data_IF_160316976268
#
_entry.id   IF_160316976268
#
_cell.length_a   1.000
_cell.length_b   1.000
_cell.length_c   1.000
_cell.angle_alpha   90.00
_cell.angle_beta   90.00
_cell.angle_gamma   90.00
#
_symmetry.space_group_name_H-M   'P 1'
#
loop_
_entity.id
_entity.type
_entity.pdbx_description
1 polymer ?
#
# COMPACT_ATOMS: atom_id res chain seq x y z
N UNK A 1 4.69 8.05 35.51
CA UNK A 1 3.55 8.14 33.86
C UNK A 1 2.47 7.60 34.53
N UNK A 2 0.98 8.62 34.43
CA UNK A 2 0.00 8.19 34.75
C UNK A 2 -0.28 6.76 34.19
N UNK A 3 -1.51 6.19 34.10
CA UNK A 3 -2.32 5.07 33.58
C UNK A 3 -2.56 5.66 32.11
N UNK A 4 -3.59 6.74 32.26
CA UNK A 4 -4.22 7.61 31.36
C UNK A 4 -3.49 8.19 30.03
N UNK A 5 -2.09 8.46 30.65
CA UNK A 5 -0.82 8.98 29.54
C UNK A 5 -0.64 7.58 28.89
N UNK A 6 -0.51 6.49 29.50
CA UNK A 6 -0.36 5.08 28.90
C UNK A 6 -1.25 5.13 27.65
N UNK A 7 -2.40 5.17 28.14
CA UNK A 7 -3.68 4.73 27.27
C UNK A 7 -3.55 5.34 26.17
N UNK A 8 -3.82 6.95 26.66
CA UNK A 8 -3.28 7.83 25.24
C UNK A 8 -2.38 7.95 24.24
N UNK A 9 -1.01 7.46 24.72
CA UNK A 9 0.19 7.04 24.34
C UNK A 9 -0.33 5.64 23.09
N UNK A 10 -0.61 5.20 23.73
CA UNK A 10 -1.09 3.95 22.75
C UNK A 10 -2.19 3.71 21.83
N UNK A 11 -3.12 4.56 22.03
CA UNK A 11 -4.29 4.77 20.97
C UNK A 11 -3.71 5.85 20.23
N UNK A 12 -2.91 6.99 20.37
CA UNK A 12 -2.40 7.85 19.08
C UNK A 12 -1.27 7.05 18.21
N UNK A 13 -0.87 6.00 18.95
CA UNK A 13 0.37 4.96 18.08
C UNK A 13 -0.13 4.32 17.23
N UNK A 14 -1.32 3.48 17.51
CA UNK A 14 -2.50 2.95 16.82
C UNK A 14 -2.88 3.37 15.62
N UNK A 15 -3.55 4.69 16.10
CA UNK A 15 -4.34 5.40 14.96
C UNK A 15 -2.90 6.04 13.90
N UNK A 16 -2.34 6.39 14.79
CA UNK A 16 -1.14 6.51 13.44
C UNK A 16 -0.75 5.65 12.77
N UNK A 17 -0.83 4.29 13.39
CA UNK A 17 0.05 3.53 12.11
C UNK A 17 -0.94 2.91 10.93
N UNK A 18 -2.51 2.84 11.49
CA UNK A 18 -3.48 3.12 10.65
C UNK A 18 -3.75 3.83 9.65
N UNK A 19 -3.68 5.19 10.28
CA UNK A 19 -3.95 6.69 9.47
C UNK A 19 -3.04 6.48 8.46
N UNK A 20 -2.07 6.10 8.75
CA UNK A 20 -0.71 5.96 7.66
C UNK A 20 -0.69 5.11 6.59
N UNK A 21 -1.26 3.97 7.00
CA UNK A 21 -1.50 2.93 5.91
C UNK A 21 -2.46 2.60 5.17
N UNK A 22 -3.60 3.88 5.43
CA UNK A 22 -5.12 4.07 4.64
C UNK A 22 -5.03 3.61 3.15
N UNK A 23 -4.13 3.96 2.59
CA UNK A 23 -4.23 3.82 1.03
C UNK A 23 -3.97 2.06 0.62
N UNK A 24 -3.23 1.38 1.92
CA UNK A 24 -3.51 -0.53 1.93
C UNK A 24 -4.40 -1.11 2.21
N UNK A 25 -5.69 -0.40 2.93
CA UNK A 25 -6.76 -0.92 3.59
C UNK A 25 -7.66 -1.33 3.15
N UNK A 26 -9.01 -1.84 2.86
CA UNK A 26 -10.03 -1.77 2.32
C UNK A 26 -10.58 -0.67 2.57
N UNK A 27 -11.60 -0.27 1.19
CA UNK A 27 -12.16 0.89 1.55
C UNK A 27 -12.74 1.44 0.15
N UNK A 28 -13.75 2.89 0.17
CA UNK A 28 -13.80 3.44 -1.38
C UNK A 28 -12.75 4.15 -1.98
N UNK A 29 -12.51 3.86 -3.15
CA UNK A 29 -11.74 4.51 -4.07
C UNK A 29 -12.21 6.23 -3.96
N UNK A 30 -13.11 6.70 -3.53
CA UNK A 30 -12.75 8.38 -3.32
C UNK A 30 -11.69 8.57 -2.29
N UNK A 31 -11.05 8.05 -1.26
CA UNK A 31 -10.24 8.30 -0.34
C UNK A 31 -8.60 8.20 -0.67
N UNK A 32 -8.71 7.62 -2.03
CA UNK A 32 -7.32 7.67 -2.30
C UNK A 32 -6.30 8.69 -2.64
N UNK A 33 -6.69 10.28 -3.01
CA UNK A 33 -6.10 11.29 -2.68
C UNK A 33 -5.71 11.64 -1.62
N UNK A 34 -6.68 11.33 -0.84
CA UNK A 34 -6.41 11.99 0.78
C UNK A 34 -4.91 10.75 1.38
N UNK A 35 -5.50 9.64 1.30
CA UNK A 35 -4.63 8.59 1.92
C UNK A 35 -2.95 8.65 1.46
N UNK A 36 -3.14 8.78 -0.11
CA UNK A 36 -1.68 9.13 -0.77
C UNK A 36 -1.20 9.62 -0.10
N UNK A 37 -2.07 11.64 -0.06
CA UNK A 37 -1.45 12.64 0.69
C UNK A 37 -1.37 11.93 2.09
N UNK A 38 -1.42 11.35 2.99
CA UNK A 38 -1.34 11.30 4.51
C UNK A 38 -0.29 10.63 4.22
N UNK A 39 -0.18 9.10 3.67
CA UNK A 39 0.69 8.14 3.68
C UNK A 39 2.28 9.03 3.13
N UNK A 40 2.64 9.67 1.99
CA UNK A 40 3.44 10.57 1.47
C UNK A 40 3.93 11.48 2.62
N UNK A 41 3.10 12.21 3.23
CA UNK A 41 3.55 13.02 4.27
C UNK A 41 3.64 12.64 5.66
N UNK A 42 3.62 11.14 5.76
CA UNK A 42 4.38 10.34 7.21
C UNK A 42 5.45 9.96 6.72
N UNK A 43 5.92 9.98 5.28
CA UNK A 43 7.10 9.39 5.12
C UNK A 43 7.84 10.27 5.04
N UNK A 44 7.74 11.40 5.19
CA UNK A 44 8.10 12.83 4.86
C UNK A 44 8.95 12.98 5.97
N UNK A 45 7.57 12.71 6.93
CA UNK A 45 8.06 13.05 8.42
C UNK A 45 8.83 12.31 9.29
N UNK A 46 8.67 10.98 8.65
CA UNK A 46 9.35 9.62 9.12
C UNK A 46 10.76 10.15 8.79
N UNK A 47 11.45 10.51 7.87
CA UNK A 47 12.60 10.66 7.47
C UNK A 47 13.36 12.12 8.00
N UNK A 48 12.80 12.88 7.90
CA UNK A 48 12.76 14.06 9.34
C UNK A 48 12.99 13.99 10.43
N UNK A 49 11.91 12.79 11.00
CA UNK A 49 11.70 12.65 12.48
C UNK A 49 12.71 11.46 12.84
N UNK A 50 13.92 10.79 12.27
CA UNK A 50 14.77 10.02 12.89
C UNK A 50 15.89 10.53 13.70
N UNK A 51 15.87 12.22 13.23
CA UNK A 51 16.94 12.63 13.94
C UNK A 51 16.14 13.28 15.89
N UNK A 52 15.10 13.41 15.79
CA UNK A 52 14.46 13.19 17.41
C UNK A 52 14.30 11.85 17.72
N UNK A 53 14.69 11.07 16.70
CA UNK A 53 14.29 9.40 18.34
C UNK A 53 15.47 9.52 19.14
N UNK A 54 16.51 9.63 18.78
CA UNK A 54 17.83 9.35 19.72
C UNK A 54 17.81 10.68 20.90
N UNK A 55 17.67 12.02 20.64
CA UNK A 55 17.12 13.15 21.35
C UNK A 55 16.31 12.64 22.07
N UNK A 56 15.10 11.94 22.33
CA UNK A 56 13.95 11.87 22.63
C UNK A 56 14.13 10.59 23.83
N UNK A 57 14.73 9.47 23.15
CA UNK A 57 15.57 8.24 23.67
C UNK A 57 16.02 8.91 25.07
N UNK A 58 17.76 9.76 24.70
CA UNK A 58 18.30 10.34 25.38
C UNK A 58 17.75 11.36 26.63
N UNK A 59 17.04 11.80 25.89
CA UNK A 59 16.18 13.20 27.35
C UNK A 59 15.39 12.09 27.88
N UNK A 60 14.68 11.04 27.54
CA UNK A 60 13.89 9.91 28.45
C UNK A 60 14.81 9.04 29.18
N UNK A 61 16.06 8.45 29.03
CA UNK A 61 16.89 7.93 29.95
C UNK A 61 17.45 9.19 31.04
N UNK A 62 17.36 10.69 30.82
CA UNK A 62 18.37 11.63 31.79
C UNK A 62 17.10 11.71 32.66
N UNK A 63 15.51 11.68 32.20
CA UNK A 63 14.92 12.03 32.82
C UNK A 63 14.04 10.99 33.82
N UNK A 64 14.45 9.54 33.64
CA UNK A 64 14.64 8.28 34.74
C UNK A 64 15.36 8.15 35.95
N UNK A 65 16.87 8.65 35.31
CA UNK A 65 17.79 8.40 36.35
C UNK A 65 17.92 9.90 37.17
N UNK A 66 17.11 11.01 37.10
CA UNK A 66 17.15 12.23 38.00
C UNK A 66 15.36 11.73 38.44
N UNK A 67 14.86 10.72 38.08
CA UNK A 67 13.55 10.85 39.16
C UNK A 67 12.60 12.11 38.74
N UNK A 68 12.77 12.80 37.68
CA UNK A 68 11.99 13.94 37.50
C UNK A 68 10.85 12.92 36.95
N UNK A 69 9.13 13.41 36.74
CA UNK A 69 8.34 12.98 36.73
C UNK A 69 7.80 13.91 35.63
N UNK A 70 7.61 15.41 35.61
CA UNK A 70 6.99 16.45 34.93
C UNK A 70 7.01 16.31 33.72
N UNK A 71 8.49 15.83 32.74
CA UNK A 71 8.06 16.08 31.44
C UNK A 71 8.80 14.66 30.90
N UNK A 72 8.17 12.84 31.74
CA UNK A 72 8.62 12.09 30.80
C UNK A 72 7.91 11.47 29.73
N UNK A 73 6.37 12.07 29.64
CA UNK A 73 5.36 11.99 28.61
C UNK A 73 5.83 12.94 27.54
N UNK A 74 6.29 13.92 27.32
CA UNK A 74 6.83 14.54 26.34
C UNK A 74 7.93 13.98 25.75
N UNK A 75 9.07 13.54 26.66
CA UNK A 75 10.10 13.04 26.00
C UNK A 75 10.28 11.44 25.50
N UNK A 76 8.83 11.07 25.55
CA UNK A 76 8.37 9.65 25.37
C UNK A 76 7.70 9.89 23.64
N UNK A 77 6.80 10.99 23.63
CA UNK A 77 6.27 11.12 22.59
C UNK A 77 7.49 11.67 21.83
N UNK A 78 8.15 12.24 21.91
CA UNK A 78 9.20 12.71 21.01
C UNK A 78 10.06 11.81 19.90
N UNK A 79 10.42 10.91 20.88
CA UNK A 79 10.85 9.83 20.07
C UNK A 79 9.88 8.67 19.39
N UNK A 80 8.77 8.28 20.57
CA UNK A 80 7.85 7.03 19.42
C UNK A 80 6.69 7.63 18.64
N UNK A 81 6.52 9.10 18.53
CA UNK A 81 5.78 9.16 17.13
C UNK A 81 6.81 9.39 15.77
N UNK A 82 7.91 9.57 15.98
CA UNK A 82 8.60 9.87 14.65
C UNK A 82 8.93 8.12 14.26
N UNK A 83 9.22 7.81 15.48
CA UNK A 83 9.77 6.19 15.10
C UNK A 83 8.33 5.10 15.16
N UNK A 84 7.43 5.67 15.14
CA UNK A 84 6.05 4.77 15.18
C UNK A 84 5.97 4.86 13.23
N UNK A 85 5.68 6.53 12.96
CA UNK A 85 5.84 6.68 11.65
C UNK A 85 6.91 6.22 10.59
N UNK A 86 8.56 6.44 10.65
CA UNK A 86 8.59 5.43 10.22
C UNK A 86 8.98 4.08 10.51
N UNK A 87 8.50 2.86 11.63
CA UNK A 87 8.20 1.76 11.74
C UNK A 87 6.89 1.63 10.27
N UNK A 88 6.50 2.17 10.62
CA UNK A 88 4.53 2.22 9.86
C UNK A 88 5.08 2.54 8.31
N UNK A 89 5.80 3.27 8.04
CA UNK A 89 5.88 3.79 6.21
C UNK A 89 7.26 2.66 5.90
N UNK A 90 8.27 2.14 6.75
CA UNK A 90 8.93 1.15 6.23
C UNK A 90 8.76 -0.60 6.22
N UNK A 91 7.75 -1.00 7.34
CA UNK A 91 7.76 -1.97 7.75
C UNK A 91 6.55 -2.83 7.95
N UNK A 92 5.32 -1.80 8.34
CA UNK A 92 4.29 -2.02 8.11
C UNK A 92 3.48 -1.99 6.83
N UNK A 93 3.72 -1.18 6.08
CA UNK A 93 3.50 -0.70 4.64
C UNK A 93 3.95 -2.29 3.61
N UNK A 94 4.88 -2.63 4.09
CA UNK A 94 4.81 -3.67 3.18
C UNK A 94 4.33 -5.36 3.63
N UNK A 95 3.74 -5.26 4.29
CA UNK A 95 2.76 -6.58 5.01
C UNK A 95 1.39 -5.65 4.42
N UNK A 96 0.58 -4.47 4.70
CA UNK A 96 0.07 -4.27 4.03
C UNK A 96 -0.26 -3.87 2.80
N UNK A 97 1.32 -3.67 2.01
CA UNK A 97 0.69 -3.78 0.47
C UNK A 97 0.23 -5.25 0.16
N UNK A 98 1.25 -6.23 0.48
CA UNK A 98 0.85 -7.53 0.13
C UNK A 98 -0.63 -7.95 0.17
N UNK A 99 -1.05 -7.74 1.51
CA UNK A 99 -2.19 -7.64 1.73
C UNK A 99 -2.96 -7.11 0.93
N UNK A 100 -3.49 -5.46 0.29
CA UNK A 100 -3.90 -5.17 -0.15
C UNK A 100 -4.06 -5.99 -1.74
N UNK A 101 -2.55 -6.38 -2.34
CA UNK A 101 -2.42 -6.87 -3.50
C UNK A 101 -3.58 -8.40 -3.43
N UNK A 102 -3.48 -9.06 -2.68
CA UNK A 102 -4.13 -10.44 -2.79
C UNK A 102 -5.95 -10.17 -2.82
N UNK A 103 -6.05 -8.59 -2.58
CA UNK A 103 -7.24 -8.76 -2.16
C UNK A 103 -7.66 -8.41 -3.35
N UNK A 104 -7.14 -7.53 -4.27
CA UNK A 104 -7.18 -6.98 -5.53
C UNK A 104 -7.34 -7.85 -6.89
N UNK A 105 -6.15 -8.90 -6.58
CA UNK A 105 -6.00 -9.98 -7.27
C UNK A 105 -7.69 -10.62 -6.93
N UNK A 106 -7.80 -11.18 -5.52
CA UNK A 106 -9.12 -11.67 -5.63
C UNK A 106 -10.30 -11.40 -6.10
N UNK A 107 -10.13 -9.73 -6.31
CA UNK A 107 -11.43 -8.96 -7.06
C UNK A 107 -11.76 -9.16 -8.64
N UNK A 108 -10.50 -9.74 -8.94
CA UNK A 108 -10.03 -9.36 -10.52
C UNK A 108 -10.62 -10.61 -11.16
N UNK A 109 -10.85 -11.70 -10.05
CA UNK A 109 -11.18 -13.07 -10.44
C UNK A 109 -12.54 -12.82 -11.27
N UNK A 110 -13.41 -12.20 -11.15
CA UNK A 110 -14.71 -11.80 -11.78
C UNK A 110 -14.14 -11.02 -12.83
N UNK A 111 -13.89 -10.19 -13.13
CA UNK A 111 -13.42 -10.05 -14.86
C UNK A 111 -12.60 -11.12 -15.72
N UNK A 112 -11.57 -11.46 -14.85
CA UNK A 112 -10.99 -12.30 -15.36
C UNK A 112 -12.00 -13.63 -16.29
N UNK A 113 -12.90 -14.29 -15.29
CA UNK A 113 -13.79 -15.21 -15.71
C UNK A 113 -14.86 -14.90 -16.79
N UNK A 114 -15.43 -13.23 -16.49
CA UNK A 114 -15.79 -12.64 -17.64
C UNK A 114 -15.52 -12.34 -19.07
N UNK A 115 -14.02 -12.12 -18.96
CA UNK A 115 -13.26 -12.07 -20.22
C UNK A 115 -12.87 -13.83 -21.03
N UNK A 116 -12.75 -14.36 -20.37
CA UNK A 116 -12.60 -15.89 -20.40
C UNK A 116 -13.93 -16.56 -20.69
N UNK A 117 -15.21 -16.39 -20.43
CA UNK A 117 -16.54 -16.55 -21.18
C UNK A 117 -16.80 -15.94 -21.94
N UNK A 118 -16.16 -14.71 -22.54
CA UNK A 118 -16.58 -13.87 -23.79
C UNK A 118 -16.18 -14.58 -24.61
N UNK A 119 -14.31 -14.77 -24.64
CA UNK A 119 -13.57 -15.35 -25.55
C UNK A 119 -14.41 -17.36 -25.71
N UNK A 120 -14.85 -17.93 -25.41
CA UNK A 120 -15.70 -18.82 -25.03
C UNK A 120 -16.92 -18.96 -25.61
N UNK A 121 -17.62 -17.64 -25.74
CA UNK A 121 -18.99 -17.81 -26.92
C UNK A 121 -18.32 -16.67 -28.27
N UNK A 122 -17.29 -15.82 -28.35
CA UNK A 122 -16.94 -15.30 -29.67
C UNK A 122 -15.59 -15.40 -30.49
N UNK A 123 -15.00 -16.72 -29.74
CA UNK A 123 -13.45 -17.08 -30.21
C UNK A 123 -12.53 -15.87 -30.52
N UNK A 124 -12.71 -14.37 -29.47
CA UNK A 124 -12.02 -13.58 -29.59
C UNK A 124 -12.17 -12.95 -28.03
N UNK A 125 -11.00 -11.84 -27.53
CA UNK A 125 -10.89 -11.13 -26.41
C UNK A 125 -11.34 -9.90 -26.94
N UNK A 126 -12.12 -8.90 -25.99
CA UNK A 126 -13.16 -8.01 -26.45
C UNK A 126 -12.12 -6.97 -26.62
N UNK A 127 -11.87 -5.76 -27.64
CA UNK A 127 -10.98 -4.95 -28.33
C UNK A 127 -10.80 -4.11 -26.95
N UNK A 128 -12.44 -3.73 -26.12
CA UNK A 128 -12.63 -2.47 -24.72
C UNK A 128 -13.64 -3.44 -24.31
N UNK A 129 -13.71 -3.28 -22.96
CA UNK A 129 -14.22 -4.04 -21.83
C UNK A 129 -16.31 -2.97 -21.83
N UNK A 130 -15.83 -1.88 -22.24
CA UNK A 130 -16.90 -1.18 -22.33
C UNK A 130 -18.18 -1.38 -23.48
N UNK A 131 -17.25 -1.56 -24.76
CA UNK A 131 -17.41 -2.11 -25.72
C UNK A 131 -18.42 -3.72 -26.15
N UNK A 132 -17.88 -4.33 -25.18
CA UNK A 132 -18.22 -6.22 -25.02
C UNK A 132 -19.10 -6.06 -23.36
N UNK A 133 -19.94 -4.84 -23.58
CA UNK A 133 -20.62 -4.82 -22.07
C UNK A 133 -20.39 -5.04 -20.95
N UNK A 134 -19.36 -5.30 -20.10
CA UNK A 134 -18.22 -6.08 -19.21
C UNK A 134 -17.67 -4.72 -18.56
N UNK A 135 -18.35 -4.50 -17.26
CA UNK A 135 -17.60 -3.92 -16.27
C UNK A 135 -16.96 -3.91 -15.22
N UNK A 136 -15.65 -3.11 -14.75
CA UNK A 136 -14.99 -3.18 -13.98
C UNK A 136 -14.95 -3.46 -12.62
N UNK A 137 -14.83 -4.14 -12.40
CA UNK A 137 -15.16 -4.50 -10.18
C UNK A 137 -14.50 -3.34 -9.81
N UNK A 138 -14.67 -3.23 -8.70
CA UNK A 138 -14.03 -2.31 -7.54
C UNK A 138 -12.91 -3.43 -7.33
N UNK A 139 -11.64 -2.88 -6.86
CA UNK A 139 -10.57 -3.06 -6.55
C UNK A 139 -10.76 -3.74 -5.02
N UNK A 140 -11.50 -3.19 -4.38
CA UNK A 140 -11.74 -3.01 -3.27
C UNK A 140 -10.88 -2.31 -2.01
N UNK A 141 -9.63 -1.72 -2.56
CA UNK A 141 -8.71 -0.97 -2.19
C UNK A 141 -8.44 0.30 -2.23
N UNK A 142 -8.43 1.38 -0.94
CA UNK A 142 -8.46 2.65 -1.41
C UNK A 142 -7.51 3.46 -2.01
N UNK A 143 -6.34 2.80 -1.77
CA UNK A 143 -5.32 3.01 -2.65
C UNK A 143 -4.78 2.41 -4.28
N UNK A 144 -5.68 1.65 -4.49
CA UNK A 144 -5.73 0.94 -6.04
C UNK A 144 -6.68 1.50 -6.86
N UNK A 145 -7.51 2.38 -7.86
CA UNK A 145 -7.76 3.20 -8.62
C UNK A 145 -8.69 2.25 -9.08
N UNK A 146 -8.10 1.64 -10.08
CA UNK A 146 -9.05 0.61 -11.16
C UNK A 146 -8.55 -0.73 -11.34
N UNK A 147 -8.83 -1.52 -12.19
CA UNK A 147 -8.38 -2.20 -13.26
C UNK A 147 -8.03 -1.75 -14.19
N UNK A 148 -6.76 -2.08 -15.30
CA UNK A 148 -6.73 -1.97 -16.01
C UNK A 148 -6.58 -2.87 -17.20
N UNK A 149 -7.30 -3.19 -18.49
CA UNK A 149 -7.20 -4.49 -19.40
C UNK A 149 -6.56 -3.47 -20.62
N UNK A 150 -5.75 -4.61 -21.04
CA UNK A 150 -5.23 -4.24 -22.28
C UNK A 150 -5.15 -5.53 -23.13
N UNK A 151 -5.93 -5.20 -24.22
CA UNK A 151 -5.72 -6.81 -25.47
C UNK A 151 -4.53 -6.72 -26.54
N UNK A 152 -4.37 -8.15 -26.21
CA UNK A 152 -3.22 -8.31 -26.77
C UNK A 152 -3.81 -9.53 -28.09
N UNK A 153 -2.82 -9.93 -29.04
CA UNK A 153 -3.32 -9.81 -30.38
C UNK A 153 -4.53 -11.84 -30.00
N UNK A 154 -4.00 -12.57 -29.34
CA UNK A 154 -4.44 -13.49 -28.41
C UNK A 154 -4.77 -14.19 -27.04
N UNK A 155 -4.02 -12.68 -26.31
CA UNK A 155 -4.39 -12.98 -24.66
C UNK A 155 -4.72 -11.27 -24.28
N UNK A 156 -4.41 -11.05 -23.21
CA UNK A 156 -5.00 -10.16 -22.52
C UNK A 156 -3.83 -9.51 -21.12
N UNK A 157 -3.78 -8.42 -20.67
CA UNK A 157 -3.23 -8.23 -19.75
C UNK A 157 -4.74 -7.37 -18.80
N UNK A 158 -4.20 -7.51 -17.61
CA UNK A 158 -4.82 -7.07 -16.56
C UNK A 158 -4.38 -6.24 -15.44
N UNK A 159 -3.76 -4.85 -15.26
CA UNK A 159 -3.00 -4.26 -14.64
C UNK A 159 -3.90 -3.67 -13.32
N UNK A 160 -3.18 -3.38 -12.54
CA UNK A 160 -3.38 -2.48 -11.40
C UNK A 160 -2.08 -1.73 -10.80
N UNK A 161 -2.13 -0.90 -10.39
CA UNK A 161 -1.03 0.55 -9.79
C UNK A 161 -1.00 0.47 -8.75
N UNK A 162 0.02 0.51 -7.66
CA UNK A 162 0.27 0.75 -6.32
C UNK A 162 1.00 1.58 -5.99
N UNK A 163 0.99 2.60 -4.93
CA UNK A 163 2.06 3.30 -4.71
C UNK A 163 3.00 2.51 -3.74
N UNK A 164 4.58 3.36 -3.72
CA UNK A 164 5.03 2.30 -2.74
C UNK A 164 5.86 3.34 -1.76
N UNK A 165 6.52 4.34 -2.18
CA UNK A 165 7.20 5.24 -2.05
C UNK A 165 6.72 6.55 -2.46
N UNK A 166 6.30 8.00 -1.16
CA UNK A 166 6.39 9.27 -1.72
C UNK A 166 5.62 9.75 -3.43
N UNK A 167 4.68 8.61 -3.92
CA UNK A 167 4.54 8.71 -5.71
C UNK A 167 6.03 8.98 -6.35
N UNK A 168 6.96 8.66 -5.93
CA UNK A 168 8.21 7.76 -6.94
C UNK A 168 8.07 6.83 -7.52
N UNK A 169 7.94 6.26 -6.72
CA UNK A 169 7.88 4.60 -7.17
C UNK A 169 6.39 3.57 -7.35
N UNK A 170 6.01 3.28 -7.79
CA UNK A 170 4.58 2.10 -8.29
C UNK A 170 5.07 0.81 -8.21
N UNK A 171 4.29 0.11 -7.78
CA UNK A 171 4.17 -1.38 -7.78
C UNK A 171 2.68 -1.35 -8.71
N UNK A 172 3.72 -2.03 -10.28
CA UNK A 172 2.57 -2.40 -11.39
C UNK A 172 2.49 -4.02 -11.09
N UNK A 173 1.43 -4.18 -10.83
CA UNK A 173 0.62 -5.87 -10.68
C UNK A 173 -0.05 -6.04 -12.01
N UNK A 174 0.66 -7.51 -12.83
CA UNK A 174 0.08 -7.32 -13.81
C UNK A 174 -0.06 -8.86 -13.84
N UNK A 175 -1.43 -9.27 -14.99
CA UNK A 175 -2.04 -10.74 -14.72
C UNK A 175 -1.83 -10.68 -16.59
N UNK A 176 -0.97 -11.88 -16.59
CA UNK A 176 -0.95 -12.40 -18.11
C UNK A 176 -1.49 -13.64 -17.98
N UNK A 177 -2.54 -14.15 -18.92
CA UNK A 177 -2.69 -15.39 -19.33
C UNK A 177 -2.02 -16.64 -19.74
N UNK A 178 -1.30 -16.09 -20.49
CA UNK A 178 0.39 -17.11 -21.11
C UNK A 178 1.40 -16.77 -20.89
N UNK A 179 1.50 -16.27 -19.12
CA UNK A 179 2.72 -16.15 -18.23
C UNK A 179 3.95 -15.54 -19.30
N UNK A 180 3.76 -14.93 -20.40
CA UNK A 180 4.89 -13.91 -20.94
C UNK A 180 4.85 -12.24 -20.25
N UNK A 181 5.12 -12.23 -19.25
CA UNK A 181 5.22 -11.11 -18.46
C UNK A 181 6.45 -10.52 -18.64
N UNK A 182 6.88 -9.10 -18.98
CA UNK A 182 7.69 -8.66 -19.50
C UNK A 182 7.70 -7.50 -18.38
N UNK A 183 8.89 -7.05 -17.79
CA UNK A 183 8.99 -6.05 -16.98
C UNK A 183 9.25 -4.08 -17.68
N UNK A 184 7.78 -3.26 -17.01
CA UNK A 184 8.09 -2.24 -18.14
C UNK A 184 8.77 -1.74 -17.24
N UNK A 185 9.96 -0.83 -17.66
CA UNK A 185 10.70 0.41 -16.75
C UNK A 185 12.50 -0.56 -17.23
N UNK A 186 13.30 0.73 -16.26
CA UNK A 186 14.64 0.24 -15.98
C UNK A 186 14.93 -0.96 -15.23
N UNK A 187 14.29 -1.53 -13.81
CA UNK A 187 14.90 -2.33 -13.68
C UNK A 187 13.93 -3.48 -13.96
N UNK A 188 14.30 -4.31 -14.78
CA UNK A 188 13.87 -5.40 -15.38
C UNK A 188 13.42 -6.55 -14.01
N UNK A 189 13.34 -6.38 -13.14
CA UNK A 189 13.14 -7.30 -11.82
C UNK A 189 11.68 -7.81 -11.95
N UNK A 190 11.21 -8.98 -12.21
CA UNK A 190 9.84 -9.59 -12.22
C UNK A 190 10.07 -10.35 -10.77
N UNK A 191 8.68 -10.13 -10.07
CA UNK A 191 8.66 -10.46 -8.52
C UNK A 191 7.29 -11.60 -8.64
N UNK A 192 7.46 -12.53 -7.68
CA UNK A 192 6.55 -13.72 -7.64
C UNK A 192 5.23 -12.90 -6.67
N UNK A 193 3.79 -12.83 -7.44
CA UNK A 193 2.93 -12.59 -6.36
C UNK A 193 2.61 -13.75 -5.16
N UNK A 194 2.59 -15.11 -5.50
CA UNK A 194 2.38 -15.94 -5.46
C UNK A 194 0.90 -16.53 -5.58
N UNK A 195 0.51 -16.16 -6.65
CA UNK A 195 -0.65 -16.45 -7.47
C UNK A 195 -0.33 -16.71 -8.82
N UNK A 196 -1.18 -17.90 -9.50
CA UNK A 196 -1.01 -18.20 -10.73
C UNK A 196 -1.30 -16.67 -12.17
N UNK A 197 -0.56 -16.70 -12.90
CA UNK A 197 -0.17 -15.67 -13.94
C UNK A 197 -0.35 -14.07 -13.30
N UNK A 198 -0.03 -14.13 -12.65
CA UNK A 198 0.36 -12.89 -11.52
C UNK A 198 1.51 -12.60 -11.04
N UNK A 199 2.44 -11.32 -11.99
CA UNK A 199 3.74 -10.53 -11.27
C UNK A 199 3.85 -9.58 -11.08
N UNK A 200 4.54 -9.11 -10.32
CA UNK A 200 4.58 -7.76 -10.35
C UNK A 200 5.90 -7.24 -10.50
N UNK A 201 6.33 -5.79 -10.56
CA UNK A 201 7.35 -5.22 -10.76
C UNK A 201 7.54 -3.26 -9.73
N UNK A 202 8.52 -2.93 -9.54
CA UNK A 202 8.55 -2.13 -8.89
C UNK A 202 9.34 -0.76 -10.23
N UNK A 203 8.08 0.12 -10.70
CA UNK A 203 8.75 0.99 -11.62
C UNK A 203 9.16 2.46 -11.07
N UNK A 204 10.12 3.20 -11.13
CA UNK A 204 10.74 4.41 -11.31
C UNK A 204 10.41 5.51 -12.05
#
# INVERSE_FOLDING_TARGET
>A
MKKRQIFILIGLLVIIGLVTNLPFLPGPNNLFRISQAIYDGSSMLALFGLVLIPIGLIWTIILYKKKETKNRFASIILWALPLTLFVSTSYLSMLTRNFSRSIAIERAQTLIQELEDFKSVYGFYPDSLTVAGLETPSTGIIGIEDFYYTKNDSSYELTFYHNVILSFNYEIVTYDNTDRHTAKGEIKELHETGYDHWKYEIFD
#
